data_IF_350555721525
#
_entry.id   IF_350555721525
#
_cell.length_a   1.000
_cell.length_b   1.000
_cell.length_c   1.000
_cell.angle_alpha   90.00
_cell.angle_beta   90.00
_cell.angle_gamma   90.00
#
_symmetry.space_group_name_H-M   'P 1'
#
loop_
_entity.id
_entity.type
_entity.pdbx_description
1 polymer ?
#
# COMPACT_ATOMS: atom_id res chain seq x y z
N UNK A 1 10.63 -0.54 -25.70
CA UNK A 1 11.98 0.55 -25.86
C UNK A 1 11.61 2.21 -26.08
N UNK A 2 11.03 2.11 -25.12
CA UNK A 2 10.45 3.71 -25.49
C UNK A 2 11.36 4.78 -24.97
N UNK A 3 12.37 4.82 -25.67
CA UNK A 3 13.33 5.84 -25.18
C UNK A 3 13.82 7.12 -25.93
N UNK A 4 11.93 7.36 -26.58
CA UNK A 4 12.32 8.46 -27.61
C UNK A 4 10.75 9.30 -27.49
N UNK A 5 9.86 9.05 -26.00
CA UNK A 5 8.85 10.18 -25.91
C UNK A 5 9.61 11.79 -25.47
N UNK A 6 10.68 11.63 -24.88
CA UNK A 6 11.42 12.95 -24.77
C UNK A 6 12.09 13.75 -25.34
N UNK A 7 12.15 13.20 -26.77
CA UNK A 7 12.93 13.50 -27.79
C UNK A 7 12.50 14.30 -29.24
N UNK A 8 11.17 13.63 -28.88
CA UNK A 8 10.10 14.37 -30.24
C UNK A 8 9.48 15.83 -29.79
N UNK A 9 9.64 16.37 -28.80
CA UNK A 9 9.49 18.07 -28.49
C UNK A 9 10.49 18.97 -28.50
N UNK A 10 11.85 18.57 -28.12
CA UNK A 10 13.20 19.18 -28.11
C UNK A 10 13.84 19.18 -28.80
N UNK A 11 13.74 20.44 -29.86
CA UNK A 11 15.07 20.58 -30.48
C UNK A 11 16.54 21.18 -30.01
N UNK A 12 17.65 21.03 -30.07
CA UNK A 12 18.55 21.02 -29.37
C UNK A 12 19.18 21.87 -29.50
N UNK A 13 18.69 22.91 -31.06
CA UNK A 13 19.64 23.75 -31.53
C UNK A 13 18.54 25.07 -30.51
N UNK A 14 17.68 25.44 -29.58
CA UNK A 14 16.82 26.21 -29.42
C UNK A 14 16.63 26.32 -27.97
N UNK A 15 16.71 24.84 -27.42
CA UNK A 15 16.51 24.64 -25.93
C UNK A 15 17.30 23.89 -25.08
N UNK A 16 18.29 24.96 -23.69
CA UNK A 16 19.47 24.41 -23.26
C UNK A 16 18.71 23.32 -22.12
N UNK A 17 17.62 23.18 -22.11
CA UNK A 17 17.18 22.13 -21.10
C UNK A 17 15.82 21.69 -21.60
N UNK A 18 15.74 20.41 -21.56
CA UNK A 18 14.63 19.37 -21.94
C UNK A 18 13.62 19.48 -20.77
N UNK A 19 13.45 20.33 -20.48
CA UNK A 19 12.19 20.45 -19.45
C UNK A 19 10.52 20.27 -20.08
N UNK A 20 9.92 19.24 -19.27
CA UNK A 20 8.73 19.21 -20.06
C UNK A 20 7.93 20.29 -19.54
N UNK A 21 7.00 20.80 -20.21
CA UNK A 21 6.36 21.78 -20.12
C UNK A 21 5.32 21.55 -18.53
N UNK A 22 4.96 20.67 -18.27
CA UNK A 22 4.56 20.34 -17.28
C UNK A 22 4.91 18.82 -16.64
N UNK A 23 5.16 18.79 -14.84
CA UNK A 23 5.73 17.60 -14.39
C UNK A 23 5.32 16.56 -14.53
N UNK A 24 3.67 16.58 -14.36
CA UNK A 24 2.57 15.93 -14.40
C UNK A 24 3.41 14.50 -15.88
N UNK A 25 3.56 15.14 -17.04
CA UNK A 25 4.00 14.21 -17.97
C UNK A 25 5.05 12.88 -18.08
N UNK A 26 6.03 13.55 -16.61
CA UNK A 26 7.15 12.93 -16.56
C UNK A 26 6.40 11.25 -15.37
N UNK A 27 5.18 11.73 -14.83
CA UNK A 27 4.63 10.62 -14.12
C UNK A 27 3.77 9.88 -15.27
N UNK A 28 2.64 10.39 -15.89
CA UNK A 28 1.50 9.80 -16.56
C UNK A 28 1.62 9.10 -17.65
N UNK A 29 2.35 8.25 -17.67
CA UNK A 29 2.17 7.11 -19.10
C UNK A 29 0.91 6.77 -19.03
N UNK A 30 0.17 7.29 -20.33
CA UNK A 30 -1.15 7.91 -20.79
C UNK A 30 -0.99 6.84 -21.72
N UNK A 31 0.14 5.96 -21.93
CA UNK A 31 0.02 5.22 -23.52
C UNK A 31 -0.84 3.74 -22.49
N UNK A 32 -1.96 3.75 -23.25
CA UNK A 32 -2.43 2.01 -23.42
C UNK A 32 -1.62 1.10 -24.13
N UNK A 33 -1.17 -0.02 -23.43
CA UNK A 33 -0.66 -1.16 -23.87
C UNK A 33 -1.68 -1.79 -24.67
N UNK A 34 -2.90 -1.74 -24.27
CA UNK A 34 -3.50 -2.73 -24.78
C UNK A 34 -5.16 -2.13 -24.17
N UNK A 35 -6.52 -2.43 -24.92
CA UNK A 35 -7.71 -2.36 -24.53
C UNK A 35 -8.26 -3.33 -23.97
N UNK A 36 -8.90 -3.70 -22.53
CA UNK A 36 -9.72 -4.52 -22.35
C UNK A 36 -11.27 -4.48 -22.36
N UNK A 37 -12.54 -4.42 -23.22
CA UNK A 37 -13.51 -4.38 -22.83
C UNK A 37 -13.99 -2.99 -22.65
N UNK A 38 -12.79 -1.59 -23.51
CA UNK A 38 -13.11 -0.11 -23.36
C UNK A 38 -12.09 0.18 -22.25
N UNK A 39 -11.77 -0.68 -21.17
CA UNK A 39 -10.91 -0.12 -20.15
C UNK A 39 -8.88 -0.42 -20.82
N UNK A 40 -8.55 0.97 -20.86
CA UNK A 40 -7.17 1.36 -21.15
C UNK A 40 -6.16 0.80 -19.86
N UNK A 41 -5.38 -0.66 -20.33
CA UNK A 41 -4.59 -1.51 -19.61
C UNK A 41 -3.23 -0.29 -19.74
N UNK A 42 -3.38 0.47 -18.71
CA UNK A 42 -1.93 1.49 -18.67
C UNK A 42 -0.76 0.35 -18.17
N UNK A 43 0.75 0.65 -18.29
CA UNK A 43 1.63 0.12 -17.45
C UNK A 43 1.63 0.41 -15.95
N UNK A 44 1.14 1.16 -15.40
CA UNK A 44 0.65 0.67 -14.13
C UNK A 44 0.21 -0.24 -13.15
N UNK A 45 -0.80 -0.21 -14.33
CA UNK A 45 -1.80 -1.45 -14.08
C UNK A 45 -1.70 -3.10 -14.37
N UNK A 46 -0.48 -2.95 -14.91
CA UNK A 46 0.22 -4.39 -14.85
C UNK A 46 1.10 -4.42 -13.81
N UNK A 47 2.02 -3.56 -13.43
CA UNK A 47 2.50 -3.44 -12.01
C UNK A 47 1.79 -3.85 -11.00
N UNK A 48 0.57 -3.27 -11.18
CA UNK A 48 -0.35 -3.47 -9.89
C UNK A 48 -1.09 -4.99 -9.44
N UNK A 49 -1.07 -5.38 -10.06
CA UNK A 49 -1.33 -6.84 -10.73
C UNK A 49 -0.39 -7.86 -10.59
N UNK A 50 0.33 -7.40 -11.21
CA UNK A 50 1.83 -8.02 -10.89
C UNK A 50 2.59 -8.23 -9.32
N UNK A 51 2.58 -7.11 -8.52
CA UNK A 51 2.64 -7.21 -7.39
C UNK A 51 1.87 -7.98 -6.73
N UNK A 52 0.26 -7.79 -6.84
CA UNK A 52 -0.56 -8.79 -6.11
C UNK A 52 -0.50 -9.72 -6.51
N UNK A 53 -0.24 -10.88 -7.54
CA UNK A 53 0.27 -12.06 -7.91
C UNK A 53 1.29 -12.40 -7.09
N UNK A 54 2.51 -11.52 -6.91
CA UNK A 54 3.87 -11.70 -6.01
C UNK A 54 3.67 -12.06 -4.60
N UNK A 55 3.05 -11.47 -3.98
CA UNK A 55 2.55 -11.57 -2.42
C UNK A 55 1.56 -12.50 -2.29
N UNK A 56 0.51 -12.57 -3.55
CA UNK A 56 -0.02 -13.98 -3.37
C UNK A 56 0.38 -14.92 -3.19
N UNK A 57 1.52 -15.13 -4.76
CA UNK A 57 2.48 -16.16 -4.63
C UNK A 57 3.03 -16.72 -3.71
N UNK A 58 4.16 -15.10 -3.03
CA UNK A 58 4.72 -15.43 -1.53
C UNK A 58 3.89 -16.10 -0.65
N UNK A 59 3.09 -15.86 -0.59
CA UNK A 59 2.23 -16.09 0.97
C UNK A 59 1.63 -17.44 0.24
N UNK A 60 1.30 -17.85 -0.46
CA UNK A 60 0.55 -19.07 -0.97
C UNK A 60 1.91 -20.16 -1.12
N UNK A 61 3.20 -20.31 -1.48
CA UNK A 61 4.23 -21.07 -1.56
C UNK A 61 4.49 -21.11 0.01
N UNK A 62 4.80 -19.72 0.60
CA UNK A 62 5.31 -19.86 2.17
C UNK A 62 4.52 -20.60 2.99
N UNK A 63 3.03 -20.92 2.76
CA UNK A 63 1.91 -20.99 3.94
C UNK A 63 1.65 -22.71 3.46
N UNK A 64 2.33 -23.27 1.95
CA UNK A 64 1.85 -24.74 1.72
C UNK A 64 2.30 -25.47 1.92
N UNK A 65 3.52 -25.40 2.77
CA UNK A 65 4.11 -26.85 3.41
C UNK A 65 4.31 -26.42 5.00
N UNK A 66 2.93 -27.07 5.91
CA UNK A 66 3.51 -27.22 7.57
C UNK A 66 4.66 -28.59 7.62
N UNK A 67 5.51 -28.24 7.64
CA UNK A 67 6.71 -29.33 7.78
C UNK A 67 7.02 -28.73 9.55
N UNK A 68 7.53 -29.84 10.38
CA UNK A 68 7.49 -29.91 11.45
C UNK A 68 8.96 -29.28 12.05
N UNK A 69 9.91 -28.74 10.84
CA UNK A 69 10.62 -28.30 11.01
C UNK A 69 10.95 -27.58 9.71
N UNK A 70 11.36 -26.19 10.05
CA UNK A 70 10.78 -25.40 8.55
C UNK A 70 12.20 -24.96 7.62
N UNK A 71 11.89 -25.15 6.26
CA UNK A 71 13.40 -24.93 5.78
C UNK A 71 13.36 -23.78 5.54
N UNK A 72 14.50 -23.30 5.25
CA UNK A 72 15.44 -21.79 5.02
C UNK A 72 14.41 -20.92 4.59
N UNK A 73 13.61 -21.15 3.30
CA UNK A 73 12.63 -20.23 3.12
C UNK A 73 11.35 -19.88 3.58
N UNK A 74 10.71 -20.81 4.33
CA UNK A 74 9.60 -21.22 4.83
C UNK A 74 9.87 -20.38 6.55
N UNK A 75 10.96 -20.15 7.16
CA UNK A 75 11.60 -19.62 8.07
C UNK A 75 11.60 -17.91 8.48
N UNK A 76 12.37 -17.77 6.51
CA UNK A 76 11.88 -16.62 6.29
C UNK A 76 10.52 -15.57 6.11
N UNK A 77 9.82 -16.51 5.50
CA UNK A 77 7.85 -16.12 6.00
C UNK A 77 7.45 -16.09 6.67
N UNK A 78 7.44 -17.03 7.99
CA UNK A 78 7.35 -17.31 9.29
C UNK A 78 7.89 -16.07 9.85
N UNK A 79 9.28 -15.99 9.73
CA UNK A 79 9.60 -14.51 10.50
C UNK A 79 9.10 -13.23 10.23
N UNK A 80 8.26 -12.87 8.83
CA UNK A 80 7.77 -11.43 8.51
C UNK A 80 6.07 -12.07 8.89
N UNK A 81 5.51 -12.84 8.89
CA UNK A 81 4.01 -13.10 9.22
C UNK A 81 3.95 -13.30 11.45
N UNK A 82 4.79 -13.30 11.97
CA UNK A 82 5.31 -13.39 12.77
C UNK A 82 5.62 -11.99 13.40
N UNK A 83 6.25 -11.20 12.64
CA UNK A 83 6.60 -9.91 12.70
C UNK A 83 5.95 -9.16 12.75
N UNK A 84 4.69 -8.99 11.90
CA UNK A 84 3.49 -8.13 11.38
C UNK A 84 2.38 -8.44 12.66
N UNK A 85 2.38 -10.01 13.13
CA UNK A 85 1.20 -10.31 13.69
C UNK A 85 1.65 -10.34 15.53
N UNK A 86 3.08 -9.93 15.92
CA UNK A 86 3.12 -10.63 16.85
C UNK A 86 3.72 -8.45 17.49
N UNK A 87 4.41 -8.20 16.45
CA UNK A 87 5.65 -6.97 16.64
C UNK A 87 4.45 -5.60 16.06
N UNK A 88 3.88 -6.35 15.12
CA UNK A 88 2.76 -4.74 15.05
C UNK A 88 1.33 -4.91 15.38
N UNK A 89 0.87 -6.01 15.06
CA UNK A 89 -1.11 -6.17 15.16
C UNK A 89 -1.03 -6.37 16.82
N UNK A 90 -0.17 -6.89 17.65
CA UNK A 90 -0.90 -7.34 19.04
C UNK A 90 -0.01 -6.14 19.71
N UNK A 91 0.87 -5.29 19.53
CA UNK A 91 1.45 -4.33 20.18
C UNK A 91 1.03 -3.07 20.23
N UNK A 92 0.06 -2.70 18.63
CA UNK A 92 -0.64 -1.58 18.64
C UNK A 92 -2.12 -1.88 19.32
N UNK A 93 -2.73 -3.04 18.90
CA UNK A 93 -3.84 -2.97 18.63
C UNK A 93 -4.45 -4.12 20.12
N UNK A 94 -2.92 -4.71 20.73
CA UNK A 94 -3.63 -5.13 21.83
C UNK A 94 -3.17 -7.11 21.52
N UNK A 95 -4.42 -7.56 22.75
CA UNK A 95 -4.31 -9.17 22.25
C UNK A 95 -5.64 -9.51 21.34
N UNK A 96 -6.06 -8.99 20.89
CA UNK A 96 -7.35 -9.17 19.90
C UNK A 96 -6.84 -8.79 18.18
N UNK A 97 -5.64 -7.76 18.27
CA UNK A 97 -5.27 -7.57 17.37
C UNK A 97 -4.22 -8.65 16.39
N UNK A 98 -4.17 -9.88 16.41
CA UNK A 98 -4.06 -11.07 16.02
C UNK A 98 -4.60 -11.59 14.55
N UNK A 99 -6.32 -10.87 14.83
CA UNK A 99 -7.41 -11.19 14.16
C UNK A 99 -7.26 -10.35 12.73
N UNK A 100 -6.89 -9.54 13.27
CA UNK A 100 -6.65 -7.99 11.80
C UNK A 100 -4.97 -8.50 11.72
N UNK A 101 -4.22 -8.90 11.82
CA UNK A 101 -3.27 -9.78 11.27
C UNK A 101 -2.86 -9.95 9.86
N UNK A 102 -3.90 -10.86 9.15
CA UNK A 102 -4.15 -10.69 7.78
C UNK A 102 -4.06 -9.58 6.80
N UNK A 103 -5.28 -8.87 7.44
CA UNK A 103 -5.43 -7.64 6.68
C UNK A 103 -3.98 -6.93 7.07
N UNK A 104 -3.36 -6.33 7.98
CA UNK A 104 -2.21 -5.73 8.00
C UNK A 104 -0.75 -6.10 7.18
N UNK A 105 -1.00 -7.61 7.67
CA UNK A 105 0.14 -8.33 6.70
C UNK A 105 0.23 -8.03 5.09
N UNK A 106 -0.85 -8.20 4.59
CA UNK A 106 -1.38 -8.16 2.77
C UNK A 106 -1.11 -6.34 2.57
N UNK A 107 -1.64 -5.88 3.63
CA UNK A 107 -0.89 -4.42 2.62
C UNK A 107 0.42 -4.34 3.44
N UNK A 108 1.08 -4.09 4.29
CA UNK A 108 2.74 -4.36 4.17
C UNK A 108 3.35 -4.96 3.48
N UNK A 109 2.87 -6.39 3.00
CA UNK A 109 3.76 -6.75 2.06
C UNK A 109 3.34 -6.18 0.74
N UNK A 110 2.43 -5.95 0.18
CA UNK A 110 1.89 -4.99 -1.12
C UNK A 110 3.06 -3.55 -1.52
N UNK A 111 2.92 -2.80 -0.12
CA UNK A 111 3.98 -1.54 0.35
C UNK A 111 5.16 -2.15 -0.27
N UNK A 112 5.34 -3.11 0.52
CA UNK A 112 6.90 -3.59 0.50
C UNK A 112 7.28 -3.89 -1.10
N UNK A 113 6.66 -4.83 -1.14
CA UNK A 113 7.30 -4.97 -2.89
C UNK A 113 6.79 -3.53 -3.78
N UNK A 114 6.07 -3.03 -3.54
CA UNK A 114 5.48 -1.88 -4.67
C UNK A 114 6.82 -0.79 -4.21
N UNK A 115 7.43 -0.81 -3.53
CA UNK A 115 8.44 0.33 -3.01
C UNK A 115 9.91 -0.93 -3.71
N UNK A 116 9.89 -1.91 -3.67
CA UNK A 116 11.35 -2.62 -4.44
C UNK A 116 11.21 -2.55 -5.64
N UNK A 117 9.56 -2.58 -6.13
CA UNK A 117 9.85 -2.56 -7.77
C UNK A 117 10.86 -0.57 -7.95
N UNK A 118 10.90 -0.34 -7.32
CA UNK A 118 11.90 1.35 -7.41
C UNK A 118 13.27 0.67 -7.71
N UNK A 119 13.86 -0.35 -6.87
CA UNK A 119 15.17 -0.85 -6.90
C UNK A 119 15.73 -1.41 -8.10
N UNK A 120 14.31 -2.94 -8.72
CA UNK A 120 14.60 -3.10 -9.50
C UNK A 120 15.15 -2.91 -10.89
N UNK A 121 15.97 -3.12 -11.82
CA UNK A 121 16.11 -3.15 -12.88
C UNK A 121 15.40 -3.48 -13.78
N UNK A 122 14.91 -3.01 -14.82
CA UNK A 122 14.08 -3.12 -15.77
C UNK A 122 12.86 -2.43 -15.35
N UNK A 123 12.02 -2.47 -14.17
CA UNK A 123 10.83 -1.67 -13.81
C UNK A 123 11.46 0.15 -13.88
N UNK A 124 12.24 -0.06 -12.63
CA UNK A 124 12.78 1.10 -12.25
C UNK A 124 11.26 2.40 -12.18
N UNK A 125 10.57 2.07 -11.40
CA UNK A 125 9.30 2.93 -11.28
C UNK A 125 8.37 2.05 -9.93
N UNK A 126 8.76 3.22 -9.06
CA UNK A 126 7.51 2.85 -7.49
C UNK A 126 6.39 2.91 -7.96
N UNK A 127 5.45 1.76 -8.20
CA UNK A 127 4.21 1.73 -8.17
C UNK A 127 3.73 2.77 -6.95
N UNK A 128 4.32 2.88 -5.59
CA UNK A 128 3.62 3.49 -4.70
C UNK A 128 3.99 5.42 -5.14
N UNK A 129 4.36 5.74 -6.20
CA UNK A 129 4.40 7.32 -6.69
C UNK A 129 3.72 7.80 -7.14
N UNK A 130 1.97 6.86 -7.23
CA UNK A 130 0.80 7.71 -7.62
C UNK A 130 0.44 7.33 -6.20
N UNK A 131 -0.07 8.46 -5.97
CA UNK A 131 -0.46 9.14 -4.44
C UNK A 131 -1.97 8.32 -4.51
N UNK A 132 -3.10 7.62 -5.62
CA UNK A 132 -3.99 7.11 -5.54
C UNK A 132 -3.67 5.87 -5.19
N UNK A 133 -2.73 5.14 -5.37
CA UNK A 133 -2.93 3.78 -4.73
C UNK A 133 -2.50 3.80 -3.10
N UNK A 134 -1.53 4.85 -2.52
CA UNK A 134 -1.37 4.88 -1.11
C UNK A 134 -2.74 5.66 -0.31
N UNK A 135 -3.52 6.46 -1.15
CA UNK A 135 -4.74 6.87 -0.39
C UNK A 135 -5.68 5.89 -0.42
N UNK A 136 -6.27 5.13 -1.69
CA UNK A 136 -7.00 4.28 -1.61
C UNK A 136 -6.55 2.66 -0.70
N UNK A 137 -5.78 2.44 -0.04
CA UNK A 137 -4.91 1.70 0.72
C UNK A 137 -5.42 2.34 2.10
N UNK A 138 -5.57 3.47 2.32
CA UNK A 138 -5.35 4.19 3.60
C UNK A 138 -7.38 4.48 3.95
N UNK A 139 -7.24 4.97 2.91
CA UNK A 139 -9.32 4.80 3.02
C UNK A 139 -9.67 3.17 3.50
N UNK A 140 -9.32 2.33 2.94
CA UNK A 140 -9.92 0.91 3.17
C UNK A 140 -9.63 0.46 4.57
N UNK A 141 -8.43 0.69 4.96
CA UNK A 141 -7.22 0.58 6.33
C UNK A 141 -8.20 1.53 7.22
N UNK A 142 -8.63 2.87 6.84
CA UNK A 142 -10.09 3.72 7.59
C UNK A 142 -11.15 3.30 8.03
N UNK A 143 -11.87 2.93 7.05
CA UNK A 143 -12.82 2.08 7.11
C UNK A 143 -13.65 0.95 8.14
N UNK A 144 -11.74 -0.30 7.74
CA UNK A 144 -11.59 -1.21 8.70
C UNK A 144 -11.55 -0.70 10.13
N UNK A 145 -10.87 -0.09 10.50
CA UNK A 145 -10.54 0.87 11.99
C UNK A 145 -12.07 1.20 12.02
N UNK A 146 -12.31 2.19 11.38
CA UNK A 146 -14.54 2.98 11.97
C UNK A 146 -15.46 1.83 12.46
N UNK A 147 -15.65 0.46 11.22
CA UNK A 147 -15.71 -0.69 11.85
C UNK A 147 -15.64 -1.67 12.81
N UNK A 148 -14.20 -1.61 12.90
CA UNK A 148 -13.81 -2.44 13.94
C UNK A 148 -14.12 -1.93 15.47
N UNK A 149 -13.86 -0.24 15.39
CA UNK A 149 -14.27 0.65 16.96
C UNK A 149 -15.67 0.44 17.02
N UNK A 150 -16.74 0.68 15.54
CA UNK A 150 -18.24 0.55 16.35
C UNK A 150 -18.74 -0.92 16.65
N UNK A 151 -17.77 -2.04 15.84
CA UNK A 151 -18.28 -3.35 16.20
C UNK A 151 -18.07 -3.43 17.82
N UNK A 152 -17.09 -3.10 18.88
CA UNK A 152 -16.27 -2.98 19.67
C UNK A 152 -16.87 -2.27 20.88
N UNK A 153 -17.40 -1.28 20.53
CA UNK A 153 -18.03 0.19 21.11
C UNK A 153 -19.19 0.79 21.45
N UNK A 154 -19.98 0.41 20.05
CA UNK A 154 -21.48 0.78 19.30
C UNK A 154 -21.21 1.77 19.14
N UNK A 155 -22.18 2.11 19.48
CA UNK A 155 -22.34 3.92 19.18
C UNK A 155 -21.38 4.87 20.41
N UNK A 156 -21.37 4.20 21.68
CA UNK A 156 -20.54 4.99 22.31
C UNK A 156 -19.20 5.36 21.82
N UNK A 157 -19.02 4.54 20.82
CA UNK A 157 -17.37 4.91 20.05
C UNK A 157 -16.94 6.52 19.83
N UNK A 158 -18.21 6.61 19.13
CA UNK A 158 -18.12 8.63 18.93
C UNK A 158 -18.02 9.03 19.38
N UNK A 159 -19.06 8.96 20.72
CA UNK A 159 -19.05 9.83 22.09
C UNK A 159 -17.89 9.85 22.32
N UNK A 160 -16.90 8.23 22.72
CA UNK A 160 -15.94 8.59 23.14
C UNK A 160 -14.59 9.44 22.36
N UNK A 161 -14.42 9.14 21.09
CA UNK A 161 -13.56 9.81 20.16
C UNK A 161 -14.06 11.84 20.48
N UNK A 162 -15.22 12.08 20.15
CA UNK A 162 -15.97 13.47 20.46
C UNK A 162 -15.82 14.04 21.67
N UNK A 163 -15.72 12.90 22.79
CA UNK A 163 -15.78 13.49 24.32
C UNK A 163 -15.43 12.07 25.16
N UNK A 164 -13.59 12.86 25.40
CA UNK A 164 -12.73 11.91 26.27
C UNK A 164 -13.37 11.84 27.56
N UNK A 165 -13.56 10.71 28.17
CA UNK A 165 -14.11 10.83 29.57
C UNK A 165 -12.80 10.85 30.74
N UNK A 166 -11.67 10.71 29.99
CA UNK A 166 -10.19 10.97 30.96
C UNK A 166 -9.71 12.12 30.92
N UNK A 167 -10.00 13.11 30.73
CA UNK A 167 -9.39 14.36 30.42
C UNK A 167 -10.60 15.20 31.24
N UNK A 168 -10.46 16.19 32.08
CA UNK A 168 -10.64 17.38 33.05
C UNK A 168 -11.55 18.10 32.47
N UNK A 169 -12.96 18.21 32.55
CA UNK A 169 -14.37 18.64 32.07
C UNK A 169 -13.64 20.25 31.36
N UNK A 170 -12.64 20.84 31.87
CA UNK A 170 -13.22 22.15 31.43
C UNK A 170 -11.56 22.31 29.85
N UNK A 171 -10.91 21.24 29.81
CA UNK A 171 -10.17 20.36 28.66
C UNK A 171 -10.71 19.46 27.50
N UNK A 172 -12.03 19.31 27.93
CA UNK A 172 -13.13 18.11 26.78
C UNK A 172 -13.32 18.99 25.74
N UNK A 173 -13.99 20.34 25.65
CA UNK A 173 -14.45 20.52 24.10
C UNK A 173 -13.07 21.22 23.15
N UNK A 174 -11.60 21.45 23.60
CA UNK A 174 -10.65 21.55 23.00
C UNK A 174 -9.96 20.12 22.63
N UNK A 175 -10.22 18.78 23.08
CA UNK A 175 -9.88 17.65 22.99
C UNK A 175 -10.17 17.00 22.04
N UNK A 176 -12.20 16.96 22.18
CA UNK A 176 -13.31 16.42 21.44
C UNK A 176 -13.60 17.07 20.24
N UNK A 177 -13.17 18.29 19.99
CA UNK A 177 -13.69 18.98 18.54
C UNK A 177 -12.24 18.59 17.80
#
# INVERSE_FOLDING_TARGET
MELILATASCDPSVDIICAPANVNELFEFREAIFTIGGFPVTRTVILILSIALIVSAFLFFGLRKKSVVPGKFQAAVEAIILFVRDGVAKEIIGEHGAKYAPWLLSVFLFILVGNMFEVTPFVNFPVTSRMALPVFLAVITWVVFVFAGIKRQGFGYFLGIVWPTTVPIFLRPLVGL
#
